data_IF_864033035389
#
_entry.id   IF_864033035389
#
_cell.length_a   1.000
_cell.length_b   1.000
_cell.length_c   1.000
_cell.angle_alpha   90.00
_cell.angle_beta   90.00
_cell.angle_gamma   90.00
#
_symmetry.space_group_name_H-M   'P 1'
#
loop_
_entity.id
_entity.type
_entity.pdbx_description
1 polymer ?
#
# COMPACT_ATOMS: atom_id res chain seq x y z
N UNK A 1 53.62 57.64 -6.65
CA UNK A 1 53.05 56.95 -7.67
C UNK A 1 52.82 55.71 -7.36
N UNK A 2 51.64 55.33 -6.93
CA UNK A 2 50.65 54.05 -6.55
C UNK A 2 49.34 54.46 -7.03
N UNK A 3 48.49 54.02 -7.45
CA UNK A 3 46.91 54.22 -7.24
C UNK A 3 46.73 52.74 -6.78
N UNK A 4 45.63 52.97 -5.48
CA UNK A 4 45.13 51.27 -5.46
C UNK A 4 43.50 51.72 -6.56
N UNK A 5 43.49 50.31 -6.96
CA UNK A 5 42.20 50.13 -8.36
C UNK A 5 41.33 49.38 -6.94
N UNK A 6 40.12 49.83 -6.37
CA UNK A 6 39.10 49.56 -5.79
C UNK A 6 38.74 48.43 -6.70
N UNK A 7 38.91 46.84 -6.20
CA UNK A 7 38.25 45.93 -6.78
C UNK A 7 37.06 45.56 -6.67
N UNK A 8 36.25 46.42 -7.52
CA UNK A 8 35.00 46.44 -7.57
C UNK A 8 34.18 44.40 -8.00
N UNK A 9 34.73 43.65 -7.39
CA UNK A 9 33.78 42.10 -7.44
C UNK A 9 32.62 42.00 -6.57
N UNK A 10 32.06 43.24 -5.79
CA UNK A 10 31.16 42.94 -4.95
C UNK A 10 29.33 42.83 -5.28
N UNK A 11 28.91 43.10 -6.58
CA UNK A 11 27.59 43.00 -6.52
C UNK A 11 26.99 42.44 -7.73
N UNK A 12 27.67 42.39 -8.92
CA UNK A 12 27.24 41.91 -9.98
C UNK A 12 27.13 39.91 -10.17
N UNK A 13 28.54 39.13 -9.24
CA UNK A 13 28.72 38.29 -9.11
C UNK A 13 27.72 37.52 -8.10
N UNK A 14 27.31 38.53 -6.96
CA UNK A 14 26.56 38.60 -6.20
C UNK A 14 24.87 38.33 -6.49
N UNK A 15 24.49 39.14 -7.05
CA UNK A 15 23.36 39.09 -7.72
C UNK A 15 23.09 38.00 -9.00
N UNK A 16 24.17 37.33 -9.51
CA UNK A 16 23.89 36.21 -10.60
C UNK A 16 24.13 35.06 -9.77
N UNK A 17 24.79 35.08 -8.54
CA UNK A 17 24.35 33.86 -7.60
C UNK A 17 23.40 33.58 -6.88
N UNK A 18 23.12 35.09 -6.59
CA UNK A 18 21.31 35.30 -5.78
C UNK A 18 20.19 34.45 -6.43
N UNK A 19 20.10 35.10 -7.97
CA UNK A 19 19.54 35.21 -9.25
C UNK A 19 19.33 33.10 -9.19
N UNK A 20 20.50 33.10 -9.69
CA UNK A 20 21.00 31.19 -10.07
C UNK A 20 20.36 30.49 -8.86
N UNK A 21 20.43 30.89 -7.27
CA UNK A 21 19.81 30.56 -6.01
C UNK A 21 18.41 30.37 -6.17
N UNK A 22 17.51 31.60 -6.57
CA UNK A 22 16.35 31.98 -7.03
C UNK A 22 15.63 31.27 -8.06
N UNK A 23 15.94 31.09 -8.93
CA UNK A 23 16.28 30.29 -10.59
C UNK A 23 15.86 28.99 -9.37
N UNK A 24 16.94 28.46 -8.95
CA UNK A 24 17.12 26.97 -8.26
C UNK A 24 16.08 26.54 -7.72
N UNK A 25 15.73 27.79 -6.77
CA UNK A 25 14.00 27.25 -6.02
C UNK A 25 12.55 27.20 -6.44
N UNK A 26 13.18 27.70 -7.82
CA UNK A 26 11.72 27.78 -8.21
C UNK A 26 11.40 26.55 -9.09
N UNK A 27 11.48 25.86 -9.48
CA UNK A 27 11.08 24.49 -10.17
C UNK A 27 11.71 23.38 -9.24
N UNK A 28 11.77 22.80 -8.08
CA UNK A 28 11.78 21.53 -7.69
C UNK A 28 10.29 21.08 -8.34
N UNK A 29 10.37 20.00 -9.05
CA UNK A 29 8.92 19.12 -9.18
C UNK A 29 8.24 19.04 -8.01
N UNK A 30 7.51 19.63 -7.92
CA UNK A 30 6.83 18.93 -6.23
C UNK A 30 6.50 17.49 -6.04
N UNK A 31 7.07 16.96 -5.50
CA UNK A 31 7.13 15.06 -5.17
C UNK A 31 5.78 15.33 -4.87
N UNK A 32 5.43 14.30 -5.63
CA UNK A 32 3.89 14.07 -5.30
C UNK A 32 3.38 13.32 -3.39
N UNK A 33 2.52 13.64 -2.87
CA UNK A 33 2.30 13.16 -1.64
C UNK A 33 1.81 11.50 -1.75
N UNK A 34 1.47 11.14 -0.42
CA UNK A 34 1.37 9.65 -0.20
C UNK A 34 -0.34 9.88 -0.91
N UNK A 35 -1.14 10.74 -0.55
CA UNK A 35 -2.56 11.45 -0.74
C UNK A 35 -2.50 11.52 -2.39
N UNK A 36 -1.67 12.11 -2.95
CA UNK A 36 -1.60 12.14 -4.48
C UNK A 36 -1.04 11.19 -5.52
N UNK A 37 -0.47 10.07 -4.41
CA UNK A 37 0.08 8.69 -4.90
C UNK A 37 -0.80 7.90 -5.09
N UNK A 38 -2.12 7.93 -3.80
CA UNK A 38 -3.12 7.07 -3.24
C UNK A 38 -4.11 7.39 -4.93
N UNK A 39 -4.51 8.88 -4.88
CA UNK A 39 -5.55 9.48 -5.75
C UNK A 39 -5.25 8.66 -7.16
N UNK A 40 -4.24 8.63 -7.83
CA UNK A 40 -3.42 8.12 -8.97
C UNK A 40 -3.27 7.21 -9.48
N UNK A 41 -3.12 5.94 -7.65
CA UNK A 41 -3.12 4.71 -8.44
C UNK A 41 -4.18 3.86 -8.04
N UNK A 42 -5.50 4.65 -7.61
CA UNK A 42 -6.82 4.36 -6.97
C UNK A 42 -7.64 4.62 -8.67
N UNK A 43 -7.33 5.98 -9.59
CA UNK A 43 -7.71 6.01 -10.90
C UNK A 43 -7.15 4.93 -11.71
N UNK A 44 -5.79 4.64 -12.03
CA UNK A 44 -5.60 3.98 -12.43
C UNK A 44 -5.60 2.19 -12.02
N UNK A 45 -6.10 1.63 -11.12
CA UNK A 45 -6.77 0.25 -10.06
C UNK A 45 -7.82 0.90 -11.24
N UNK A 46 -8.74 1.33 -10.77
CA UNK A 46 -10.43 1.39 -11.42
C UNK A 46 -10.86 1.27 -13.23
N UNK A 47 -9.35 2.23 -13.66
CA UNK A 47 -8.77 2.10 -15.33
C UNK A 47 -8.54 1.07 -15.67
N UNK A 48 -8.19 -0.14 -14.45
CA UNK A 48 -7.55 -1.79 -14.68
C UNK A 48 -6.18 -1.69 -15.54
N UNK A 49 -5.63 -0.57 -15.29
CA UNK A 49 -4.07 -0.62 -15.46
C UNK A 49 -3.17 -0.63 -14.25
N UNK A 50 -3.12 -2.14 -14.09
CA UNK A 50 -2.78 -2.45 -12.84
C UNK A 50 -1.20 -2.66 -12.85
N UNK A 51 -0.52 -2.20 -13.84
CA UNK A 51 1.19 -1.86 -13.66
C UNK A 51 1.37 -0.67 -13.26
N UNK A 52 0.52 0.37 -14.17
CA UNK A 52 0.77 1.78 -13.37
C UNK A 52 0.02 1.72 -11.65
N UNK A 53 -0.84 1.11 -11.73
CA UNK A 53 -1.30 0.86 -10.34
C UNK A 53 -0.35 0.50 -9.38
N UNK A 54 0.64 -0.55 -9.49
CA UNK A 54 1.08 -1.40 -8.37
C UNK A 54 2.38 -0.28 -8.49
N UNK A 55 2.91 0.30 -9.21
CA UNK A 55 4.40 1.57 -9.57
C UNK A 55 3.78 2.75 -8.34
N UNK A 56 2.37 3.35 -8.39
CA UNK A 56 1.88 4.27 -7.77
C UNK A 56 1.99 3.73 -6.25
N UNK A 57 1.10 2.62 -5.82
CA UNK A 57 1.12 1.92 -5.07
C UNK A 57 2.59 1.93 -3.67
N UNK A 58 3.76 1.35 -4.97
CA UNK A 58 4.58 1.11 -4.45
C UNK A 58 5.26 2.69 -3.64
N UNK A 59 5.11 4.10 -4.69
CA UNK A 59 5.61 4.77 -4.52
C UNK A 59 4.75 5.42 -2.70
N UNK A 60 3.49 5.57 -2.74
CA UNK A 60 2.78 5.67 -1.84
C UNK A 60 3.20 4.58 -0.22
N UNK A 61 3.80 3.66 -0.76
CA UNK A 61 4.40 2.57 0.44
C UNK A 61 5.76 3.10 0.76
N UNK A 62 6.32 3.40 -0.18
CA UNK A 62 7.51 4.04 0.56
C UNK A 62 7.52 5.13 0.76
N UNK A 63 6.45 6.35 1.56
CA UNK A 63 6.32 7.30 2.02
C UNK A 63 5.85 7.01 3.10
N UNK A 64 4.41 5.85 3.19
CA UNK A 64 3.71 5.87 4.16
C UNK A 64 4.14 4.57 4.23
N UNK A 65 5.45 3.54 4.94
CA UNK A 65 5.14 2.34 5.44
C UNK A 65 4.30 1.79 6.13
N UNK A 66 4.13 2.46 7.37
CA UNK A 66 3.61 1.77 8.45
C UNK A 66 1.54 1.76 7.88
N UNK A 67 1.87 2.36 6.29
CA UNK A 67 -0.32 2.42 5.77
C UNK A 67 -0.10 1.06 5.44
N UNK A 68 -1.22 0.48 5.55
CA UNK A 68 -1.79 -0.98 5.08
C UNK A 68 -2.50 -1.05 3.85
N UNK A 69 -2.69 0.14 3.95
CA UNK A 69 -3.58 0.81 2.27
C UNK A 69 -3.20 -0.22 0.81
N UNK A 70 -2.24 0.74 0.55
CA UNK A 70 -0.96 0.22 -0.28
C UNK A 70 -1.02 -1.35 -0.42
N UNK A 71 -0.48 -1.91 0.58
CA UNK A 71 -0.24 -3.30 0.53
C UNK A 71 -1.83 -4.31 0.12
N UNK A 72 -2.59 -3.61 1.29
CA UNK A 72 -4.12 -4.51 0.78
C UNK A 72 -4.43 -4.11 -1.02
N UNK A 73 -4.49 -3.10 -1.47
CA UNK A 73 -4.82 -2.98 -3.31
C UNK A 73 -3.55 -3.60 -4.02
N UNK A 74 -2.29 -3.88 -3.61
CA UNK A 74 -1.14 -4.44 -4.08
C UNK A 74 -1.75 -6.31 -4.35
N UNK A 75 -1.88 -6.40 -3.10
CA UNK A 75 -2.45 -8.15 -3.10
C UNK A 75 -3.57 -8.66 -3.73
N UNK A 76 -4.24 -7.24 -3.66
CA UNK A 76 -5.99 -7.13 -4.35
C UNK A 76 -5.72 -7.63 -5.93
N UNK A 77 -4.71 -6.91 -6.40
CA UNK A 77 -4.13 -6.36 -7.95
C UNK A 77 -3.61 -7.85 -8.84
N UNK A 78 -2.62 -8.61 -7.67
CA UNK A 78 -2.16 -9.59 -7.84
C UNK A 78 -2.79 -10.78 -7.47
N UNK A 79 -3.80 -11.04 -6.80
CA UNK A 79 -4.94 -11.70 -7.06
C UNK A 79 -5.85 -11.64 -8.69
N UNK A 80 -6.09 -10.57 -8.78
CA UNK A 80 -6.55 -10.79 -10.26
C UNK A 80 -6.00 -10.70 -11.47
N UNK A 81 -4.47 -10.99 -11.25
CA UNK A 81 -3.49 -11.34 -12.12
C UNK A 81 -3.21 -12.75 -12.17
N UNK A 82 -3.63 -13.21 -10.95
CA UNK A 82 -3.79 -14.80 -10.75
C UNK A 82 -2.06 -15.22 -10.06
N UNK A 83 -1.22 -13.93 -9.77
CA UNK A 83 -0.07 -14.34 -9.14
C UNK A 83 -0.44 -14.37 -7.29
N UNK A 84 -0.82 -15.10 -7.08
CA UNK A 84 -1.30 -15.77 -6.14
C UNK A 84 -0.06 -15.61 -4.65
N UNK A 85 1.32 -16.08 -5.16
CA UNK A 85 2.52 -15.69 -4.43
C UNK A 85 2.84 -14.54 -3.89
N UNK A 86 2.62 -13.70 -4.75
CA UNK A 86 2.59 -11.95 -4.82
C UNK A 86 1.28 -11.10 -4.16
N UNK A 87 -0.30 -11.70 -4.20
CA UNK A 87 -1.46 -11.68 -3.38
C UNK A 87 -0.72 -11.76 -2.16
N UNK A 88 -0.24 -13.04 -1.80
CA UNK A 88 -0.35 -13.86 -0.12
C UNK A 88 0.80 -12.87 0.23
N UNK A 89 1.76 -12.55 -0.36
CA UNK A 89 3.08 -11.86 0.26
C UNK A 89 2.48 -9.99 0.53
N UNK A 90 1.76 -9.66 -0.18
CA UNK A 90 1.54 -8.06 0.34
C UNK A 90 0.29 -8.29 1.34
N UNK A 91 -0.82 -8.64 1.28
CA UNK A 91 -1.47 -8.88 2.29
C UNK A 91 -0.47 -9.65 3.84
N UNK A 92 0.44 -10.17 3.62
CA UNK A 92 1.04 -10.18 4.98
C UNK A 92 1.54 -9.02 4.97
N UNK A 93 2.12 -8.25 4.37
CA UNK A 93 3.00 -6.78 4.70
C UNK A 93 1.70 -6.24 5.15
N UNK A 94 0.15 -6.64 4.26
CA UNK A 94 -0.08 -5.59 5.49
C UNK A 94 -0.87 -5.83 6.72
N UNK A 95 -0.33 -6.76 7.16
CA UNK A 95 -0.89 -7.78 8.75
C UNK A 95 0.27 -6.99 9.50
N UNK A 96 1.71 -7.48 8.94
CA UNK A 96 2.95 -7.28 9.75
C UNK A 96 3.13 -5.84 10.26
N UNK A 97 2.21 -4.51 9.02
CA UNK A 97 1.87 -3.33 9.70
C UNK A 97 1.13 -2.87 10.46
N UNK A 98 0.00 -3.97 10.13
CA UNK A 98 -1.76 -3.54 11.45
C UNK A 98 -2.00 -4.43 12.41
N UNK A 99 -0.96 -4.16 13.84
CA UNK A 99 -1.20 -5.11 14.69
C UNK A 99 -3.01 -4.62 15.14
N UNK A 100 -4.10 -5.52 14.97
CA UNK A 100 -5.00 -6.07 15.28
C UNK A 100 -5.76 -5.37 14.41
N UNK A 101 -5.38 -5.28 13.29
CA UNK A 101 -6.80 -4.94 12.05
C UNK A 101 -7.68 -6.00 11.86
N UNK A 102 -8.78 -6.25 11.94
CA UNK A 102 -9.05 -7.31 11.36
C UNK A 102 -9.03 -7.26 9.99
N UNK A 103 -9.19 -6.43 9.22
CA UNK A 103 -9.60 -6.43 7.63
C UNK A 103 -8.48 -6.87 6.93
N UNK A 104 -7.39 -7.11 7.47
CA UNK A 104 -6.16 -7.67 5.95
C UNK A 104 -6.48 -9.24 6.21
N UNK A 105 -7.04 -9.84 7.61
CA UNK A 105 -7.67 -11.07 7.56
C UNK A 105 -8.23 -11.32 6.91
N UNK A 106 -9.41 -10.56 7.23
CA UNK A 106 -11.09 -11.29 6.01
C UNK A 106 -10.45 -10.90 4.48
N UNK A 107 -9.70 -10.66 3.95
CA UNK A 107 -9.24 -10.19 2.83
C UNK A 107 -8.24 -11.19 2.42
N UNK A 108 -7.51 -11.52 2.89
CA UNK A 108 -6.67 -12.81 2.73
C UNK A 108 -7.29 -14.32 3.04
N UNK A 109 -7.99 -14.33 4.20
CA UNK A 109 -9.28 -15.62 4.12
C UNK A 109 -9.98 -15.61 3.39
N UNK A 110 -10.56 -14.28 2.24
CA UNK A 110 -11.57 -14.63 1.11
C UNK A 110 -10.55 -15.18 0.13
N UNK A 111 -9.44 -14.64 -0.35
CA UNK A 111 -8.53 -14.95 -1.46
C UNK A 111 -8.15 -16.54 -1.04
N UNK A 112 -7.79 -17.02 0.11
CA UNK A 112 -7.41 -18.29 0.14
C UNK A 112 -8.50 -19.42 0.22
N UNK A 113 -9.30 -18.88 0.43
CA UNK A 113 -11.29 -19.42 -0.02
C UNK A 113 -11.23 -19.85 -1.21
N UNK A 114 -10.99 -18.77 -2.12
CA UNK A 114 -11.22 -18.88 -3.84
C UNK A 114 -10.36 -19.61 -4.37
N UNK A 115 -8.89 -19.03 -3.87
CA UNK A 115 -7.39 -20.59 -4.26
C UNK A 115 -7.81 -21.60 -3.51
N UNK A 116 -9.14 -22.33 -2.91
CA UNK A 116 -9.50 -23.38 -2.35
C UNK A 116 -8.33 -23.62 -1.35
N UNK A 117 -7.64 -23.43 -0.47
CA UNK A 117 -6.67 -23.05 0.43
C UNK A 117 -7.63 -22.96 1.59
N UNK A 118 -7.98 -24.13 1.95
CA UNK A 118 -8.81 -24.16 3.12
C UNK A 118 -8.69 -23.96 4.24
N UNK A 119 -7.39 -24.56 4.92
CA UNK A 119 -6.48 -24.52 5.88
C UNK A 119 -5.96 -23.34 6.03
N UNK A 120 -5.73 -22.34 5.38
CA UNK A 120 -5.35 -21.06 5.66
C UNK A 120 -6.32 -19.67 5.31
N UNK A 121 -7.25 -20.29 4.63
CA UNK A 121 -8.73 -19.44 4.74
C UNK A 121 -8.77 -19.37 6.19
N UNK A 122 -9.26 -20.92 6.77
CA UNK A 122 -9.97 -20.95 8.21
C UNK A 122 -9.42 -20.11 9.02
N UNK A 123 -7.96 -20.38 9.41
CA UNK A 123 -7.18 -19.81 10.47
C UNK A 123 -7.16 -18.21 9.78
N UNK A 124 -7.04 -17.49 8.54
CA UNK A 124 -7.25 -16.11 9.00
C UNK A 124 -9.00 -15.49 8.83
N UNK A 125 -9.71 -16.37 9.16
CA UNK A 125 -11.23 -16.26 9.26
C UNK A 125 -11.24 -16.65 10.88
N UNK A 126 -10.70 -17.20 11.39
CA UNK A 126 -10.61 -16.98 12.60
C UNK A 126 -9.55 -16.48 13.34
N UNK A 127 -9.08 -15.46 12.79
CA UNK A 127 -8.59 -14.50 13.04
C UNK A 127 -8.88 -12.86 13.05
N UNK A 128 -9.68 -13.09 11.69
CA UNK A 128 -10.78 -12.12 11.44
C UNK A 128 -11.79 -11.98 12.60
N UNK A 129 -12.20 -13.07 13.39
CA UNK A 129 -13.20 -13.00 14.27
C UNK A 129 -12.63 -12.72 15.52
N UNK A 130 -11.40 -12.97 15.83
CA UNK A 130 -10.37 -12.50 17.31
C UNK A 130 -10.52 -11.07 17.57
N UNK A 131 -10.44 -10.20 16.09
CA UNK A 131 -10.39 -8.86 16.44
C UNK A 131 -11.77 -8.39 15.66
N UNK A 132 -12.10 -8.63 14.96
CA UNK A 132 -13.70 -7.60 14.58
C UNK A 132 -14.59 -7.66 15.73
N UNK A 133 -14.51 -6.44 15.62
CA UNK A 133 -15.90 -5.86 16.82
C UNK A 133 -17.05 -6.35 16.62
N UNK A 134 -17.66 -6.69 17.85
CA UNK A 134 -19.00 -7.47 17.86
C UNK A 134 -19.94 -6.93 16.62
N UNK A 135 -20.77 -5.97 16.43
CA UNK A 135 -21.32 -5.48 15.39
C UNK A 135 -20.75 -5.01 14.10
N UNK A 136 -19.38 -5.28 13.82
CA UNK A 136 -18.65 -5.88 12.25
C UNK A 136 -19.73 -6.48 11.46
N UNK A 137 -20.20 -6.23 10.13
CA UNK A 137 -20.91 -6.82 9.29
C UNK A 137 -20.36 -8.22 8.85
N UNK A 138 -19.34 -8.40 8.83
CA UNK A 138 -18.89 -9.62 8.07
C UNK A 138 -18.71 -10.74 8.60
N UNK A 139 -18.86 -10.30 10.21
CA UNK A 139 -18.55 -11.63 11.16
C UNK A 139 -19.36 -12.88 11.10
N UNK A 140 -21.18 -12.55 10.76
CA UNK A 140 -21.53 -13.85 10.57
C UNK A 140 -21.22 -14.78 9.67
N UNK A 141 -21.00 -13.58 8.28
CA UNK A 141 -20.09 -14.76 6.89
C UNK A 141 -19.22 -15.12 7.35
N UNK A 142 -18.40 -14.82 8.02
CA UNK A 142 -16.48 -15.17 8.73
C UNK A 142 -16.89 -16.65 9.79
N UNK A 143 -17.81 -16.64 10.33
CA UNK A 143 -18.47 -17.39 11.11
C UNK A 143 -19.27 -19.06 10.32
N UNK A 144 -20.35 -18.56 9.39
CA UNK A 144 -20.46 -19.72 8.26
C UNK A 144 -19.44 -19.57 7.61
N UNK A 145 -17.94 -19.21 6.90
CA UNK A 145 -17.04 -19.88 6.32
C UNK A 145 -16.26 -21.06 7.07
N UNK A 146 -15.84 -20.34 8.63
CA UNK A 146 -15.34 -21.60 9.30
C UNK A 146 -16.17 -22.26 9.53
N UNK A 147 -17.55 -22.57 9.79
CA UNK A 147 -17.94 -23.66 10.25
C UNK A 147 -18.09 -24.39 8.62
N UNK A 148 -18.53 -24.13 7.71
CA UNK A 148 -18.18 -24.45 6.32
C UNK A 148 -16.92 -25.57 6.05
N UNK A 149 -15.80 -24.88 6.38
CA UNK A 149 -14.29 -24.88 6.16
C UNK A 149 -13.97 -26.27 6.89
N UNK A 150 -14.23 -25.90 8.14
CA UNK A 150 -13.90 -27.21 8.90
C UNK A 150 -14.76 -28.13 8.78
N UNK A 151 -16.39 -28.47 8.22
CA UNK A 151 -16.47 -29.68 7.73
C UNK A 151 -15.93 -30.35 6.78
N UNK A 152 -15.25 -29.14 5.76
CA UNK A 152 -14.84 -29.84 4.56
C UNK A 152 -13.56 -30.50 4.95
N UNK A 153 -12.60 -30.10 5.57
CA UNK A 153 -11.33 -30.35 6.37
C UNK A 153 -11.36 -31.42 6.90
N UNK A 154 -12.47 -31.88 7.92
CA UNK A 154 -12.34 -32.81 9.17
C UNK A 154 -13.62 -33.74 8.81
N UNK A 155 -14.82 -33.09 8.44
CA UNK A 155 -16.12 -34.38 8.30
C UNK A 155 -16.19 -35.06 7.06
N UNK A 156 -15.21 -35.29 6.05
CA UNK A 156 -15.29 -35.27 4.55
C UNK A 156 -14.71 -36.84 4.60
N UNK A 157 -14.33 -37.51 5.39
CA UNK A 157 -13.02 -38.39 5.26
C UNK A 157 -13.71 -39.81 5.79
N UNK A 158 -14.24 -40.43 6.39
CA UNK A 158 -15.48 -41.23 6.78
C UNK A 158 -15.87 -42.10 5.58
#
# INVERSE_FOLDING_TARGET
MFKNPHVVIGSVSLLLILALISAFTLTQPTELTYDDYIEQADAALDAENYEEALELYDLASEIEPENKYPYIQQGTIYFVLEDYPDAVLHLTYALDVTEGDPEPYLIRARMFDEMEWHSDALDDYRRYLEFAAPNDPFREFARQRVGALWLELFAGND
#
